data_IF_064351796417
#
_entry.id   IF_064351796417
#
_cell.length_a   1.000
_cell.length_b   1.000
_cell.length_c   1.000
_cell.angle_alpha   90.00
_cell.angle_beta   90.00
_cell.angle_gamma   90.00
#
_symmetry.space_group_name_H-M   'P 1'
#
loop_
_entity.id
_entity.type
_entity.pdbx_description
1 polymer ?
#
# COMPACT_ATOMS: atom_id res chain seq x y z
N UNK A 1 -12.00 1.33 9.10
CA UNK A 1 -10.72 0.86 9.61
C UNK A 1 -10.33 -0.63 8.58
N UNK A 2 -11.25 -1.35 8.34
CA UNK A 2 -11.35 -2.84 8.07
C UNK A 2 -10.71 -2.82 6.79
N UNK A 3 -11.46 -2.21 5.88
CA UNK A 3 -10.47 -1.86 4.30
C UNK A 3 -8.92 -1.41 4.39
N UNK A 4 -8.76 -0.89 5.21
CA UNK A 4 -7.10 -0.33 5.35
C UNK A 4 -6.52 -1.33 6.09
N UNK A 5 -7.12 -2.22 6.71
CA UNK A 5 -6.24 -3.34 7.65
C UNK A 5 -6.14 -4.56 6.39
N UNK A 6 -7.55 -5.02 5.71
CA UNK A 6 -7.33 -5.38 4.50
C UNK A 6 -6.05 -5.43 3.86
N UNK A 7 -6.51 -4.09 2.91
CA UNK A 7 -5.53 -3.72 2.05
C UNK A 7 -3.99 -4.03 2.32
N UNK A 8 -3.36 -3.27 3.49
CA UNK A 8 -2.51 -3.27 3.85
C UNK A 8 -1.35 -4.86 4.14
N UNK A 9 -2.45 -5.66 4.50
CA UNK A 9 -2.20 -7.05 4.75
C UNK A 9 -2.80 -7.73 3.49
N UNK A 10 -3.24 -7.53 2.43
CA UNK A 10 -3.24 -8.40 1.57
C UNK A 10 -1.37 -9.39 1.11
N UNK A 11 -0.86 -8.27 1.43
CA UNK A 11 0.39 -9.30 1.13
C UNK A 11 1.27 -8.78 2.51
N UNK A 12 2.73 -9.32 2.24
CA UNK A 12 4.09 -8.38 3.71
C UNK A 12 3.53 -7.21 3.82
N UNK A 13 3.12 -6.72 5.29
CA UNK A 13 2.66 -5.09 5.49
C UNK A 13 3.60 -4.44 5.05
N UNK A 14 5.04 -4.38 5.50
CA UNK A 14 5.92 -4.01 5.01
C UNK A 14 5.96 -3.22 3.35
N UNK A 15 5.54 -3.87 2.17
CA UNK A 15 5.49 -3.78 1.11
C UNK A 15 4.77 -2.85 0.91
N UNK A 16 2.79 -3.41 1.10
CA UNK A 16 1.77 -2.83 0.63
C UNK A 16 2.05 -1.01 1.58
N UNK A 17 2.05 -1.34 2.82
CA UNK A 17 2.77 0.11 4.11
C UNK A 17 3.32 1.02 3.02
N UNK A 18 4.74 0.56 2.81
CA UNK A 18 5.32 1.62 1.91
C UNK A 18 5.19 1.86 0.49
N UNK A 19 4.25 1.25 0.05
CA UNK A 19 3.76 1.87 -1.23
C UNK A 19 2.59 2.64 -1.17
N UNK A 20 1.52 2.52 0.08
CA UNK A 20 0.13 3.29 0.88
C UNK A 20 1.03 4.82 0.97
N UNK A 21 2.36 4.45 1.28
CA UNK A 21 2.94 5.73 1.95
C UNK A 21 3.20 6.82 0.57
N UNK A 22 4.19 6.06 -0.31
CA UNK A 22 4.11 6.57 -1.74
C UNK A 22 3.11 7.17 -2.48
N UNK A 23 2.06 6.25 -2.33
CA UNK A 23 0.67 6.75 -3.12
C UNK A 23 -0.07 8.10 -2.22
N UNK A 24 0.05 8.26 -1.28
CA UNK A 24 0.08 9.85 -0.55
C UNK A 24 0.89 10.02 -0.13
N UNK A 25 2.34 10.21 -1.35
CA UNK A 25 3.14 11.55 -1.61
C UNK A 25 4.11 11.25 -0.26
N UNK A 26 3.99 10.21 0.58
CA UNK A 26 4.60 10.44 1.98
C UNK A 26 6.18 9.36 1.71
N UNK A 27 7.09 10.14 2.70
CA UNK A 27 8.55 8.49 2.14
C UNK A 27 8.75 7.55 2.21
N UNK A 28 7.48 6.64 1.86
CA UNK A 28 7.40 5.45 1.64
C UNK A 28 8.77 4.48 1.44
N UNK A 29 9.56 5.35 0.38
CA UNK A 29 10.67 4.50 -0.40
C UNK A 29 10.43 3.10 -0.93
N UNK A 30 11.55 2.73 -1.20
CA UNK A 30 11.58 1.06 -1.74
C UNK A 30 11.63 0.26 -0.79
N UNK A 31 11.31 -1.10 -0.86
CA UNK A 31 11.30 -2.56 0.13
C UNK A 31 13.29 -3.11 0.03
N UNK A 32 13.86 -3.42 1.22
CA UNK A 32 14.99 -3.82 0.90
C UNK A 32 14.81 -5.42 0.85
N UNK A 33 15.29 -5.84 0.38
CA UNK A 33 15.56 -7.56 0.11
C UNK A 33 15.58 -8.27 1.26
N UNK A 34 15.18 -9.44 2.01
CA UNK A 34 14.31 -10.17 0.88
C UNK A 34 13.03 -9.65 0.18
N UNK A 35 12.59 -8.38 0.77
CA UNK A 35 11.11 -7.97 0.31
C UNK A 35 11.36 -7.14 -1.28
N UNK A 36 10.85 -7.32 -1.87
CA UNK A 36 10.00 -6.59 -3.00
C UNK A 36 9.46 -5.73 -3.06
N UNK A 37 9.17 -4.80 -3.89
CA UNK A 37 8.04 -3.84 -4.27
C UNK A 37 7.07 -4.55 -4.59
N UNK A 38 5.77 -3.60 -4.05
CA UNK A 38 4.47 -4.10 -4.77
C UNK A 38 4.50 -4.07 -6.22
N UNK A 39 3.86 -4.79 -6.66
CA UNK A 39 3.45 -4.82 -8.47
C UNK A 39 2.65 -3.72 -8.45
N UNK A 40 2.26 -3.64 -10.02
CA UNK A 40 1.14 -2.96 -10.15
C UNK A 40 -0.01 -3.08 -10.07
N UNK A 41 -0.55 -4.56 -10.36
CA UNK A 41 -1.66 -5.03 -9.87
C UNK A 41 -1.97 -4.47 -8.56
N UNK A 42 -0.80 -5.44 -7.18
CA UNK A 42 -0.99 -5.01 -6.68
C UNK A 42 -1.29 -3.81 -6.01
N UNK A 43 -0.74 -2.75 -6.42
CA UNK A 43 -0.91 -1.12 -6.66
C UNK A 43 -2.24 -0.69 -6.61
N UNK A 44 -2.63 -1.36 -8.09
CA UNK A 44 -4.44 -1.29 -8.22
C UNK A 44 -5.11 -1.46 -7.20
N UNK A 45 -5.18 -2.63 -7.02
CA UNK A 45 -6.00 -3.00 -5.34
C UNK A 45 -5.85 -2.02 -4.47
N UNK A 46 -4.63 -2.20 -3.74
CA UNK A 46 -4.48 -0.85 -3.06
C UNK A 46 -4.91 0.35 -3.20
N UNK A 47 -5.08 0.73 -4.21
CA UNK A 47 -5.56 2.53 -4.11
C UNK A 47 -6.76 2.09 -4.19
N UNK A 48 -7.83 1.21 -4.16
CA UNK A 48 -9.16 0.90 -3.88
C UNK A 48 -8.96 0.82 -2.43
N UNK A 49 -8.14 -0.41 -2.06
CA UNK A 49 -8.86 -0.52 -0.88
C UNK A 49 -8.46 0.48 0.13
N UNK A 50 -7.74 1.40 0.03
CA UNK A 50 -7.48 2.82 0.84
C UNK A 50 -8.56 3.59 0.21
N UNK A 51 -9.36 4.11 -0.47
CA UNK A 51 -10.37 4.61 -1.19
C UNK A 51 -11.65 4.36 -0.35
N UNK A 52 -12.01 2.84 -0.28
CA UNK A 52 -13.21 2.09 0.28
C UNK A 52 -12.64 2.51 1.80
N UNK A 53 -11.26 2.56 2.45
CA UNK A 53 -10.94 3.28 3.76
C UNK A 53 -11.13 4.67 4.29
N UNK A 54 -11.76 5.68 3.50
CA UNK A 54 -11.65 6.48 3.45
C UNK A 54 -10.05 7.90 3.42
N UNK A 55 -8.86 7.15 2.80
CA UNK A 55 -7.37 7.34 2.68
C UNK A 55 -7.68 8.79 1.43
N UNK A 56 -6.88 9.64 1.35
CA UNK A 56 -6.73 10.36 0.73
C UNK A 56 -5.72 9.94 -0.31
N UNK A 57 -5.22 9.85 -2.08
CA UNK A 57 -4.11 9.50 -2.53
C UNK A 57 -4.12 10.79 -2.72
N UNK A 58 -3.10 11.14 -3.64
CA UNK A 58 -2.35 12.21 -4.14
C UNK A 58 -2.33 12.25 -5.75
#
# INVERSE_FOLDING_TARGET
LLPVFTGTFRTQGAILTKAALNEMGLPGGFTRLPLVDATAAQIAQLREDLRQGGVTLN
#
